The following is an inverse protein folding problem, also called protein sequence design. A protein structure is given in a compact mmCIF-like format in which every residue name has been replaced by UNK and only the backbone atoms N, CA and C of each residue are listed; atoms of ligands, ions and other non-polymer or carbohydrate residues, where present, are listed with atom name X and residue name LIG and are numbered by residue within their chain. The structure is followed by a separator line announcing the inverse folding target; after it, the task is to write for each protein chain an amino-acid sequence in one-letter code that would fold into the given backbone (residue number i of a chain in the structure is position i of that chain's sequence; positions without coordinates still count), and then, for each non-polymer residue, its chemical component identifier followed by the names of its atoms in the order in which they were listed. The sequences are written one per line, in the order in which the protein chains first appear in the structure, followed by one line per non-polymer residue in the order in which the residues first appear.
data_IF_716768401085
#
_entry.id   IF_716768401085
#
_cell.length_a   1.000
_cell.length_b   1.000
_cell.length_c   1.000
_cell.angle_alpha   90.00
_cell.angle_beta   90.00
_cell.angle_gamma   90.00
#
_symmetry.space_group_name_H-M   'P 1'
#
loop_
_entity.id
_entity.type
_entity.pdbx_description
1 polymer ?
#
# COMPACT_ATOMS: atom_id res chain seq x y z
N UNK A 1 -17.31 41.04 15.59
CA UNK A 1 -16.12 39.86 16.04
C UNK A 1 -16.23 39.13 14.87
N UNK A 2 -15.21 39.33 13.47
CA UNK A 2 -15.27 38.09 12.64
C UNK A 2 -14.81 36.71 13.05
N UNK A 3 -14.98 35.89 12.74
CA UNK A 3 -14.50 34.48 12.97
C UNK A 3 -13.56 34.22 11.66
N UNK A 4 -12.51 34.38 11.50
CA UNK A 4 -11.93 33.98 10.09
C UNK A 4 -11.56 32.39 10.26
N UNK A 5 -12.56 31.68 9.80
CA UNK A 5 -12.24 29.91 9.78
C UNK A 5 -10.97 29.84 8.19
N UNK A 6 -9.89 29.70 8.97
CA UNK A 6 -8.99 29.75 8.20
C UNK A 6 -8.88 27.93 7.94
N UNK A 7 -9.64 27.80 6.87
CA UNK A 7 -9.20 26.41 6.95
C UNK A 7 -8.11 25.87 6.28
N UNK A 8 -7.08 25.58 7.22
CA UNK A 8 -5.94 25.30 6.72
C UNK A 8 -5.76 23.97 5.76
N UNK A 9 -5.41 24.13 4.15
CA UNK A 9 -5.27 22.79 4.22
C UNK A 9 -4.32 21.75 4.87
N UNK A 10 -4.93 20.43 5.35
CA UNK A 10 -4.03 19.47 5.66
C UNK A 10 -2.22 19.92 5.05
N UNK A 11 -1.67 20.06 5.71
CA UNK A 11 -0.28 20.05 4.73
C UNK A 11 0.36 18.47 4.77
N UNK A 12 -0.18 17.54 3.57
CA UNK A 12 0.40 17.03 3.44
C UNK A 12 1.43 16.49 3.37
N UNK A 13 2.21 15.54 4.48
CA UNK A 13 3.52 15.53 4.70
C UNK A 13 4.08 14.65 3.42
N UNK A 14 5.59 14.76 3.24
CA UNK A 14 6.15 14.23 1.94
C UNK A 14 5.80 12.71 2.18
N UNK A 15 6.20 12.14 3.33
CA UNK A 15 5.66 10.77 3.78
C UNK A 15 4.82 10.24 3.30
N UNK A 16 3.74 11.03 3.38
CA UNK A 16 2.25 10.01 3.33
C UNK A 16 2.39 10.41 1.68
N UNK A 17 2.71 10.72 0.93
CA UNK A 17 2.48 10.98 -0.06
C UNK A 17 3.47 10.11 -0.66
N UNK A 18 4.45 9.83 -0.47
CA UNK A 18 5.39 8.67 -0.55
C UNK A 18 5.13 7.22 -0.66
N UNK A 19 4.08 7.22 0.73
CA UNK A 19 3.48 6.00 1.04
C UNK A 19 2.23 5.81 0.09
N UNK A 20 1.49 6.59 -0.14
CA UNK A 20 0.71 6.49 -0.79
C UNK A 20 0.58 6.35 -2.60
N UNK A 21 2.06 6.90 -3.08
CA UNK A 21 2.52 6.29 -3.71
C UNK A 21 3.25 5.37 -4.20
N UNK A 22 3.69 4.58 -3.25
CA UNK A 22 4.08 3.59 -3.52
C UNK A 22 3.32 2.54 -3.36
N UNK A 23 2.11 2.44 -2.37
CA UNK A 23 1.26 1.71 -2.29
C UNK A 23 0.39 1.80 -3.56
N UNK A 24 -0.02 3.00 -4.41
CA UNK A 24 -0.44 2.81 -5.66
C UNK A 24 0.51 2.62 -6.79
N UNK A 25 1.45 2.64 -7.05
CA UNK A 25 2.16 1.70 -7.81
C UNK A 25 2.38 0.07 -7.51
N UNK A 26 2.46 -0.36 -6.77
CA UNK A 26 2.02 -1.83 -6.26
C UNK A 26 0.90 -1.94 -6.67
N UNK A 27 -0.76 -1.41 -6.25
CA UNK A 27 -1.81 -1.91 -7.01
C UNK A 27 -2.24 -2.11 -8.54
N UNK A 28 -1.45 -1.13 -8.94
CA UNK A 28 -1.35 -0.70 -10.64
C UNK A 28 -0.76 -2.28 -11.08
N UNK A 29 0.45 -2.44 -10.30
CA UNK A 29 1.29 -3.82 -10.63
C UNK A 29 0.50 -4.83 -10.41
N UNK A 30 -0.32 -5.46 -9.42
CA UNK A 30 -1.32 -6.40 -8.84
C UNK A 30 -2.49 -6.20 -9.98
N UNK A 31 -3.26 -5.21 -10.49
CA UNK A 31 -4.11 -4.73 -11.75
C UNK A 31 -3.39 -5.71 -12.50
N UNK A 32 -2.21 -5.32 -13.46
CA UNK A 32 -1.69 -5.66 -14.61
C UNK A 32 -1.50 -6.85 -14.68
N UNK A 33 -1.19 -7.57 -13.21
CA UNK A 33 -1.06 -8.78 -13.33
C UNK A 33 -2.38 -9.49 -13.76
N UNK A 34 -2.93 -9.56 -12.61
CA UNK A 34 -4.60 -9.99 -12.71
C UNK A 34 -5.25 -10.05 -14.05
N UNK A 35 -5.21 -8.75 -14.33
CA UNK A 35 -5.61 -8.40 -15.96
C UNK A 35 -4.91 -9.24 -17.00
N UNK A 36 -3.72 -9.28 -17.33
CA UNK A 36 -2.69 -10.53 -18.03
C UNK A 36 -3.12 -11.75 -17.78
N UNK A 37 -2.84 -12.10 -16.56
CA UNK A 37 -3.06 -13.84 -16.13
C UNK A 37 -4.62 -14.03 -16.87
N UNK A 38 -5.70 -13.05 -16.60
CA UNK A 38 -7.07 -13.25 -17.19
C UNK A 38 -6.80 -13.54 -19.09
N UNK A 39 -5.79 -12.63 -19.45
CA UNK A 39 -5.98 -12.44 -20.79
C UNK A 39 -5.38 -13.22 -21.67
N UNK A 40 -4.19 -14.43 -20.77
CA UNK A 40 -3.61 -15.69 -21.68
C UNK A 40 -4.28 -16.78 -21.07
N UNK A 41 -5.26 -16.38 -20.36
CA UNK A 41 -5.98 -17.58 -19.73
C UNK A 41 -5.51 -18.77 -18.64
N UNK A 42 -4.28 -17.69 -17.80
CA UNK A 42 -4.00 -17.96 -16.65
C UNK A 42 -5.03 -18.77 -15.72
N UNK A 43 -5.69 -20.13 -15.77
CA UNK A 43 -6.55 -20.83 -14.48
C UNK A 43 -5.80 -20.75 -13.28
N UNK A 44 -7.05 -20.94 -12.05
CA UNK A 44 -6.56 -21.11 -11.15
C UNK A 44 -6.65 -19.73 -10.65
N UNK A 45 -6.37 -19.56 -9.08
CA UNK A 45 -6.49 -18.18 -8.28
C UNK A 45 -6.04 -17.58 -8.26
N UNK A 46 -4.81 -17.41 -8.91
CA UNK A 46 -3.78 -15.96 -9.17
C UNK A 46 -4.48 -15.37 -9.74
N UNK A 47 -4.63 -15.06 -10.83
CA UNK A 47 -5.59 -13.28 -11.37
C UNK A 47 -6.85 -13.35 -10.58
N UNK A 48 -6.91 -13.54 -10.01
CA UNK A 48 -8.39 -13.40 -9.11
C UNK A 48 -7.49 -12.82 -7.74
N UNK A 49 -6.24 -13.37 -7.43
CA UNK A 49 -5.91 -12.85 -5.97
C UNK A 49 -5.14 -11.22 -6.07
N UNK A 50 -4.63 -11.52 -7.47
CA UNK A 50 -3.82 -10.36 -8.23
C UNK A 50 -4.53 -9.00 -8.21
N UNK A 51 -5.73 -9.17 -8.90
CA UNK A 51 -7.19 -8.37 -8.77
C UNK A 51 -7.72 -8.08 -7.61
N UNK A 52 -7.54 -8.89 -6.30
CA UNK A 52 -8.14 -8.71 -4.87
C UNK A 52 -6.26 -8.02 -4.08
N UNK A 53 -5.73 -8.40 -4.41
CA UNK A 53 -4.03 -7.32 -4.09
C UNK A 53 -4.38 -5.34 -4.69
N UNK A 54 -4.55 -5.48 -5.91
CA UNK A 54 -5.28 -4.01 -6.40
C UNK A 54 -6.39 -3.73 -4.88
N UNK A 55 -7.42 -4.36 -5.36
CA UNK A 55 -8.31 -3.80 -4.61
C UNK A 55 -8.01 -3.52 -3.11
N UNK A 56 -7.24 -4.49 -2.34
CA UNK A 56 -6.87 -4.54 -1.17
C UNK A 56 -5.66 -3.11 -0.62
N UNK A 57 -5.15 -2.88 -1.67
CA UNK A 57 -4.41 -1.82 -1.39
C UNK A 57 -4.57 -0.46 -1.67
N UNK A 58 -5.65 -0.54 -2.71
CA UNK A 58 -6.63 0.74 -3.55
C UNK A 58 -7.65 1.39 -1.93
N UNK A 59 -7.86 0.47 -1.36
CA UNK A 59 -9.00 0.49 0.12
C UNK A 59 -8.25 0.35 0.91
N UNK A 60 -6.95 -0.13 1.36
CA UNK A 60 -6.33 0.53 2.57
C UNK A 60 -5.77 1.83 2.40
N UNK A 61 -4.61 2.17 1.26
CA UNK A 61 -4.19 3.31 0.88
C UNK A 61 -5.36 4.11 1.00
N UNK A 62 -6.65 4.55 0.39
CA UNK A 62 -7.55 5.35 0.85
C UNK A 62 -8.01 5.25 2.28
N UNK A 63 -7.89 4.44 3.08
CA UNK A 63 -8.73 4.62 4.10
C UNK A 63 -7.46 5.22 5.38
N UNK A 64 -6.12 5.13 4.64
CA UNK A 64 -5.04 5.55 5.69
C UNK A 64 -4.93 7.06 5.48
N UNK A 65 -5.52 7.20 4.05
CA UNK A 65 -5.62 9.11 3.91
C UNK A 65 -7.01 9.78 3.77
N UNK A 66 -8.23 9.43 4.18
CA UNK A 66 -9.24 9.57 4.29
C UNK A 66 -9.51 10.60 5.92
N UNK A 67 -9.51 12.17 5.91
CA UNK A 67 -9.96 12.70 7.06
C UNK A 67 -11.04 11.89 7.60
N UNK A 68 -12.35 11.51 7.24
CA UNK A 68 -13.40 10.92 8.24
C UNK A 68 -12.85 9.41 8.96
N UNK A 69 -11.82 8.99 8.14
CA UNK A 69 -11.31 7.54 9.05
C UNK A 69 -10.33 7.61 9.72
N UNK A 70 -9.88 8.81 10.67
CA UNK A 70 -8.47 9.36 11.39
C UNK A 70 -8.59 8.31 12.82
N UNK A 71 -9.66 7.93 13.28
CA UNK A 71 -10.03 6.72 14.12
C UNK A 71 -9.28 5.74 14.39
N UNK A 72 -9.81 5.37 12.15
CA UNK A 72 -9.03 3.77 12.55
C UNK A 72 -7.85 3.71 11.54
N UNK A 73 -7.14 5.10 11.02
CA UNK A 73 -5.91 5.36 10.44
C UNK A 73 -4.76 4.28 10.76
N UNK A 74 -5.00 4.32 12.31
CA UNK A 74 -3.55 3.60 12.99
C UNK A 74 -3.15 2.53 13.33
N UNK A 75 -4.53 1.42 12.91
CA UNK A 75 -5.01 0.36 12.67
C UNK A 75 -4.70 0.15 11.40
N UNK A 76 -5.29 0.99 10.41
CA UNK A 76 -5.42 0.52 9.21
C UNK A 76 -3.36 0.79 8.53
N UNK A 77 -2.87 1.57 8.95
CA UNK A 77 -1.18 1.35 8.80
C UNK A 77 -0.82 0.08 9.50
N UNK A 78 -1.05 -0.84 10.38
CA UNK A 78 -0.51 -2.04 10.45
C UNK A 78 -1.16 -3.26 9.90
N UNK A 79 -2.74 -2.94 9.31
CA UNK A 79 -3.34 -3.83 8.53
C UNK A 79 -2.62 -3.62 6.95
N UNK A 80 -2.11 -2.65 6.34
CA UNK A 80 -1.61 -2.19 5.67
C UNK A 80 0.21 -2.84 5.64
N UNK A 81 0.84 -2.34 6.75
CA UNK A 81 1.76 -3.40 7.06
C UNK A 81 2.01 -4.89 7.08
N UNK A 82 1.00 -5.28 7.45
CA UNK A 82 0.86 -6.79 7.64
C UNK A 82 0.43 -7.52 5.97
N UNK A 83 -0.56 -6.51 5.36
CA UNK A 83 -0.83 -6.85 4.08
C UNK A 83 0.43 -6.58 3.29
N UNK A 84 0.94 -5.71 2.98
CA UNK A 84 2.11 -5.88 2.36
C UNK A 84 3.14 -7.18 2.54
N UNK A 85 3.49 -7.05 3.53
CA UNK A 85 4.77 -8.44 3.90
C UNK A 85 3.87 -9.61 3.96
N UNK A 86 2.51 -9.84 3.74
CA UNK A 86 1.86 -11.03 3.35
C UNK A 86 2.24 -11.17 1.62
N UNK A 87 2.08 -10.04 1.09
CA UNK A 87 1.80 -10.31 -0.49
C UNK A 87 3.74 -10.55 -0.73
N UNK A 88 4.80 -9.73 -0.24
CA UNK A 88 5.95 -10.26 -0.35
C UNK A 88 6.28 -11.61 0.12
N UNK A 89 5.63 -11.98 1.12
CA UNK A 89 5.35 -13.86 1.83
C UNK A 89 5.24 -14.92 0.40
N UNK A 90 4.07 -14.48 0.17
CA UNK A 90 3.73 -15.58 -0.46
C UNK A 90 4.21 -15.00 -1.96
N UNK A 91 4.40 -14.20 -2.53
CA UNK A 91 5.19 -14.42 -3.93
C UNK A 91 6.71 -15.18 -3.75
N UNK A 92 7.17 -15.07 -2.76
CA UNK A 92 8.31 -15.65 -2.39
C UNK A 92 8.21 -17.00 -2.16
N UNK A 93 6.66 -17.89 -1.81
CA UNK A 93 6.57 -18.97 -1.86
C UNK A 93 6.22 -19.92 -2.90
N UNK A 94 5.13 -19.18 -4.39
CA UNK A 94 4.55 -19.25 -4.94
C UNK A 94 4.74 -18.81 -6.58
N UNK A 95 5.46 -17.85 -6.21
CA UNK A 95 5.91 -17.57 -7.90
C UNK A 95 7.31 -16.71 -7.96
N UNK A 96 8.10 -17.01 -7.10
CA UNK A 96 9.43 -16.58 -7.19
C UNK A 96 10.08 -16.96 -7.98
N UNK A 97 9.88 -18.49 -8.52
CA UNK A 97 10.35 -19.68 -9.60
C UNK A 97 10.51 -19.09 -10.86
N UNK A 98 9.52 -18.00 -11.03
CA UNK A 98 8.67 -17.64 -12.77
C UNK A 98 9.04 -16.00 -12.24
N UNK A 99 9.75 -15.51 -11.49
CA UNK A 99 9.65 -13.84 -11.18
C UNK A 99 10.36 -13.56 -12.82
N UNK A 100 10.25 -12.60 -13.21
CA UNK A 100 10.41 -11.66 -14.76
C UNK A 100 11.48 -10.30 -13.38
N UNK A 101 11.58 -9.44 -14.32
CA UNK A 101 12.48 -8.00 -13.59
C UNK A 101 11.42 -7.07 -12.97
N UNK A 102 10.25 -7.18 -13.11
CA UNK A 102 9.09 -6.50 -12.77
C UNK A 102 8.59 -6.96 -11.61
N UNK A 103 8.78 -8.34 -11.59
CA UNK A 103 7.98 -8.73 -9.79
C UNK A 103 9.16 -8.21 -9.08
N UNK A 104 10.65 -8.44 -9.42
CA UNK A 104 11.10 -8.33 -8.58
C UNK A 104 11.51 -6.85 -8.22
N UNK A 105 11.39 -5.57 -8.79
CA UNK A 105 10.92 -4.67 -9.04
C UNK A 105 9.79 -4.21 -7.75
N UNK A 106 8.79 -4.73 -7.78
CA UNK A 106 7.14 -4.32 -6.92
C UNK A 106 7.29 -5.07 -5.60
N UNK A 107 8.72 -6.24 -5.66
CA UNK A 107 9.10 -6.51 -4.09
C UNK A 107 10.07 -5.75 -3.63
N UNK A 108 10.34 -4.60 -4.19
CA UNK A 108 11.70 -3.61 -3.37
C UNK A 108 10.86 -2.61 -3.33
N UNK A 109 9.96 -2.40 -3.88
CA UNK A 109 8.40 -1.21 -3.82
C UNK A 109 7.73 -1.58 -2.41
N UNK A 110 7.12 -2.46 -2.43
CA UNK A 110 6.52 -3.32 -1.43
C UNK A 110 7.48 -3.10 -0.10
N UNK A 111 8.78 -3.70 0.34
CA UNK A 111 9.67 -3.59 1.22
C UNK A 111 10.01 -1.93 1.15
N UNK A 112 10.15 -0.99 0.83
CA UNK A 112 10.34 0.20 0.43
C UNK A 112 8.89 0.97 1.42
N UNK A 113 7.77 0.67 1.23
CA UNK A 113 6.47 0.45 1.90
C UNK A 113 6.45 0.25 2.68
N UNK A 114 6.88 -0.73 3.37
CA UNK A 114 6.92 -1.22 4.71
C UNK A 114 7.35 -0.56 5.37
N UNK A 115 8.81 -0.37 5.13
CA UNK A 115 9.92 0.85 5.60
C UNK A 115 9.35 1.80 5.93
N UNK A 116 8.63 2.74 5.08
CA UNK A 116 7.81 4.24 5.23
C UNK A 116 6.80 4.15 6.49
N UNK A 117 6.18 2.89 6.11
CA UNK A 117 5.06 2.45 7.28
C UNK A 117 5.18 2.44 8.63
N UNK A 118 6.35 2.08 8.92
CA UNK A 118 7.15 2.05 10.33
C UNK A 118 7.54 3.36 10.47
N UNK A 119 8.73 3.88 9.91
CA UNK A 119 8.97 5.13 10.03
C UNK A 119 8.06 6.12 10.36
N UNK A 120 6.89 6.40 9.65
CA UNK A 120 5.70 6.74 9.94
C UNK A 120 4.85 6.51 11.42
N UNK A 121 5.02 5.10 11.55
CA UNK A 121 4.07 4.35 12.85
C UNK A 121 5.36 5.43 14.27
N UNK A 122 6.30 5.20 13.53
CA UNK A 122 7.41 5.61 15.03
C UNK A 122 8.30 6.69 15.06
N UNK A 123 8.18 7.67 14.07
CA UNK A 123 8.43 9.09 14.18
C UNK A 123 7.83 9.97 15.41
N UNK A 124 6.40 9.83 15.41
CA UNK A 124 6.02 10.87 16.64
C UNK A 124 6.33 10.58 17.95
N UNK A 125 6.61 8.85 18.39
CA UNK A 125 7.07 8.57 19.74
C UNK A 125 8.59 9.32 19.94
N UNK A 126 9.61 9.49 19.19
CA UNK A 126 11.03 10.10 18.98
C UNK A 126 11.13 11.19 19.59
N UNK A 127 10.42 11.89 19.39
CA UNK A 127 10.25 13.26 19.85
C UNK A 127 9.77 14.26 21.23
N UNK A 128 9.21 12.76 21.88
CA UNK A 128 8.81 12.57 22.98
C UNK A 128 9.76 12.19 24.47
N UNK A 129 11.03 11.52 24.27
CA UNK A 129 11.90 10.98 24.67
C UNK A 129 13.03 12.63 24.73
#
# INVERSE_FOLDING_TARGET
MKQTISKGFPRIGLLQIAVALLAVITALIHLNLGVRGFMIGLGGPLPILWILNFVGYMVLVTALNLPSLQRVQSITRWILIAYTALTVILWYLIASSHADTVDYVDKLVEVVLIILLLVEAFWPRMREV
#
